data_IF_567647886913
#
_entry.id   IF_567647886913
#
_cell.length_a   1.000
_cell.length_b   1.000
_cell.length_c   1.000
_cell.angle_alpha   90.00
_cell.angle_beta   90.00
_cell.angle_gamma   90.00
#
_symmetry.space_group_name_H-M   'P 1'
#
loop_
_entity.id
_entity.type
_entity.pdbx_description
1 polymer ?
#
# COMPACT_ATOMS: atom_id res chain seq x y z
N UNK A 1 17.41 82.56 3.71
CA UNK A 1 17.44 81.28 4.65
C UNK A 1 15.77 81.34 4.62
N UNK A 2 15.53 80.06 4.34
CA UNK A 2 13.75 79.18 5.22
C UNK A 2 13.97 78.19 5.29
N UNK A 3 14.20 78.19 6.80
CA UNK A 3 13.87 76.85 7.29
C UNK A 3 12.72 75.88 6.71
N UNK A 4 13.41 74.46 5.90
CA UNK A 4 12.36 73.67 6.05
C UNK A 4 12.13 73.04 7.85
N UNK A 5 10.58 73.01 8.21
CA UNK A 5 10.43 72.86 9.66
C UNK A 5 10.17 71.19 9.47
N UNK A 6 11.00 70.50 9.57
CA UNK A 6 10.88 69.00 9.82
C UNK A 6 9.79 68.35 11.19
N UNK A 7 8.57 69.10 10.94
CA UNK A 7 7.55 68.08 11.78
C UNK A 7 6.07 68.37 11.43
N UNK A 8 6.09 67.80 9.91
CA UNK A 8 5.11 67.67 9.68
C UNK A 8 4.65 66.03 9.81
N UNK A 9 4.00 65.15 10.61
CA UNK A 9 3.76 64.11 10.48
C UNK A 9 2.81 63.35 9.57
N UNK A 10 3.70 62.39 9.31
CA UNK A 10 2.88 61.47 8.38
C UNK A 10 1.99 62.20 6.90
N UNK A 11 2.53 61.89 5.73
CA UNK A 11 1.96 62.32 4.42
C UNK A 11 1.42 61.37 4.03
N UNK A 12 0.11 61.03 4.25
CA UNK A 12 -0.90 60.28 4.11
C UNK A 12 -1.49 60.02 2.81
N UNK A 13 -1.22 61.11 1.59
CA UNK A 13 -1.57 61.15 0.34
C UNK A 13 -0.77 59.74 -0.56
N UNK A 14 -0.09 59.00 0.47
CA UNK A 14 0.87 57.83 -0.82
C UNK A 14 -0.16 56.23 -0.17
N UNK A 15 -1.15 56.47 0.36
CA UNK A 15 -1.95 55.24 0.48
C UNK A 15 -2.68 54.31 -0.53
N UNK A 16 -3.38 55.85 -0.84
CA UNK A 16 -4.49 55.44 -2.22
C UNK A 16 -3.31 54.64 -3.47
N UNK A 17 -1.89 55.20 -3.39
CA UNK A 17 -1.48 54.43 -5.12
C UNK A 17 -1.16 52.56 -4.60
N UNK A 18 -1.30 52.12 -3.27
CA UNK A 18 -1.19 51.33 -2.91
C UNK A 18 -2.82 50.05 -3.53
N UNK A 19 -3.81 50.77 -3.20
CA UNK A 19 -4.92 50.25 -3.59
C UNK A 19 -6.00 50.66 -5.01
N UNK A 20 -4.61 50.85 -5.84
CA UNK A 20 -5.33 50.81 -7.72
C UNK A 20 -6.22 49.97 -7.95
N UNK A 21 -7.09 50.24 -8.67
CA UNK A 21 -8.40 49.57 -9.02
C UNK A 21 -8.09 47.90 -9.57
N UNK A 22 -7.21 47.21 -9.35
CA UNK A 22 -7.28 45.97 -9.57
C UNK A 22 -7.16 44.89 -8.88
N UNK A 23 -7.43 45.11 -7.31
CA UNK A 23 -7.37 44.01 -6.44
C UNK A 23 -8.60 43.21 -6.20
N UNK A 24 -8.92 42.39 -7.45
CA UNK A 24 -9.95 41.53 -7.43
C UNK A 24 -9.68 40.77 -5.99
N UNK A 25 -10.68 40.66 -5.32
CA UNK A 25 -10.36 40.05 -3.91
C UNK A 25 -11.33 38.85 -4.72
N UNK A 26 -10.77 37.54 -4.31
CA UNK A 26 -11.21 36.22 -4.74
C UNK A 26 -12.55 36.23 -4.20
N UNK A 27 -13.95 36.23 -4.93
CA UNK A 27 -15.05 35.57 -4.19
C UNK A 27 -15.04 34.54 -3.25
N UNK A 28 -15.97 34.44 -2.50
CA UNK A 28 -16.25 32.84 -1.76
C UNK A 28 -16.41 32.23 -2.79
N UNK A 29 -17.08 32.13 -3.81
CA UNK A 29 -16.54 30.92 -4.45
C UNK A 29 -15.30 30.26 -4.83
N UNK A 30 -14.23 31.37 -5.04
CA UNK A 30 -13.25 30.74 -5.35
C UNK A 30 -12.48 29.99 -4.87
N UNK A 31 -12.59 30.06 -3.41
CA UNK A 31 -12.14 28.81 -2.35
C UNK A 31 -13.02 27.55 -2.26
N UNK A 32 -14.00 28.08 -3.12
CA UNK A 32 -14.96 26.45 -3.60
C UNK A 32 -14.80 25.36 -4.46
N UNK A 33 -13.29 25.64 -4.88
CA UNK A 33 -12.68 24.29 -5.49
C UNK A 33 -12.44 23.27 -4.66
N UNK A 34 -12.77 22.03 -4.95
CA UNK A 34 -12.57 21.00 -3.91
C UNK A 34 -11.53 20.30 -5.05
N UNK A 35 -9.86 20.53 -4.42
CA UNK A 35 -9.04 20.30 -4.80
C UNK A 35 -8.56 19.45 -4.34
N UNK A 36 -9.26 18.31 -3.33
CA UNK A 36 -9.41 16.73 -3.26
C UNK A 36 -9.58 15.54 -4.47
N UNK A 37 -8.99 15.64 -5.23
CA UNK A 37 -7.96 15.31 -6.73
C UNK A 37 -6.71 14.22 -5.51
N UNK A 38 -7.79 13.26 -5.24
CA UNK A 38 -6.82 11.97 -5.05
C UNK A 38 -6.19 11.71 -6.19
N UNK A 39 -4.97 11.91 -6.52
CA UNK A 39 -4.25 11.58 -7.69
C UNK A 39 -4.43 10.02 -7.08
N UNK A 40 -5.19 9.13 -8.14
CA UNK A 40 -5.00 7.66 -7.96
C UNK A 40 -3.69 7.36 -8.00
N UNK A 41 -3.32 6.51 -7.28
CA UNK A 41 -1.67 6.44 -6.56
C UNK A 41 -1.48 5.40 -7.81
N UNK A 42 -0.43 5.96 -9.11
CA UNK A 42 -0.25 5.09 -10.17
C UNK A 42 0.89 3.56 -9.41
N UNK A 43 -0.37 2.87 -9.05
CA UNK A 43 0.47 1.37 -8.59
C UNK A 43 1.05 0.30 -9.92
N UNK A 44 1.40 0.84 -11.39
CA UNK A 44 1.76 0.04 -12.26
C UNK A 44 3.01 -0.09 -11.72
N UNK A 45 4.09 0.29 -10.80
CA UNK A 45 5.46 -0.02 -10.49
C UNK A 45 4.97 -1.17 -9.72
N UNK A 46 3.96 -1.71 -9.27
CA UNK A 46 4.03 -2.78 -8.53
C UNK A 46 4.05 -4.18 -9.30
N UNK A 47 3.56 -3.83 -10.57
CA UNK A 47 3.29 -5.33 -11.23
C UNK A 47 4.15 -6.04 -11.85
N UNK A 48 5.71 -5.42 -11.12
CA UNK A 48 7.18 -5.93 -12.08
C UNK A 48 7.63 -6.28 -10.52
N UNK A 49 7.29 -6.41 -9.80
CA UNK A 49 7.76 -6.98 -8.63
C UNK A 49 8.12 -8.15 -8.15
N UNK A 50 9.14 -8.93 -8.12
CA UNK A 50 8.77 -10.46 -7.83
C UNK A 50 8.70 -10.55 -6.44
N UNK A 51 7.66 -11.91 -6.36
CA UNK A 51 7.32 -12.29 -5.07
C UNK A 51 7.37 -13.53 -4.87
N UNK A 52 8.07 -14.28 -3.57
CA UNK A 52 8.15 -15.83 -3.76
C UNK A 52 6.44 -16.48 -3.37
N UNK A 53 6.08 -16.91 -4.14
CA UNK A 53 4.75 -18.01 -3.88
C UNK A 53 5.34 -19.18 -3.93
N UNK A 54 4.77 -19.56 -2.57
CA UNK A 54 5.38 -21.49 -1.98
C UNK A 54 3.60 -21.86 -1.45
N UNK A 55 3.62 -22.94 -2.03
CA UNK A 55 2.75 -24.36 -1.65
C UNK A 55 2.69 -24.90 -0.80
N UNK A 56 2.35 -25.05 -0.07
CA UNK A 56 2.75 -25.73 1.42
C UNK A 56 1.74 -27.19 1.54
N UNK A 57 2.31 -28.12 1.53
CA UNK A 57 1.08 -29.32 2.34
C UNK A 57 0.61 -28.86 3.86
N UNK A 58 1.89 -28.51 5.21
CA UNK A 58 1.30 -28.59 6.17
C UNK A 58 2.96 -27.96 6.75
N UNK A 59 2.80 -27.49 8.16
CA UNK A 59 3.83 -26.98 9.14
C UNK A 59 3.62 -27.64 10.28
N UNK A 60 5.06 -27.92 10.88
CA UNK A 60 4.92 -28.98 12.50
C UNK A 60 6.27 -27.91 12.52
N UNK A 61 6.32 -27.52 14.40
CA UNK A 61 7.40 -27.50 14.76
C UNK A 61 7.42 -29.15 16.12
N UNK A 62 8.76 -29.25 15.65
CA UNK A 62 9.22 -30.74 15.79
C UNK A 62 10.50 -30.42 16.98
N UNK A 63 10.89 -30.43 18.27
CA UNK A 63 11.98 -30.60 18.82
C UNK A 63 13.31 -31.17 18.15
N UNK A 64 14.21 -30.09 18.15
CA UNK A 64 15.74 -30.13 17.21
C UNK A 64 16.08 -31.48 17.90
N UNK A 65 15.92 -32.04 18.70
CA UNK A 65 16.79 -33.38 19.00
C UNK A 65 15.65 -34.57 18.42
N UNK A 66 14.74 -34.34 18.39
CA UNK A 66 14.00 -35.38 17.58
C UNK A 66 14.59 -35.09 15.64
N UNK A 67 14.25 -33.62 15.20
CA UNK A 67 14.83 -33.67 14.03
C UNK A 67 16.81 -34.03 13.39
N UNK A 68 17.32 -34.21 14.66
CA UNK A 68 19.08 -34.74 14.82
C UNK A 68 18.73 -36.07 14.42
N UNK A 69 17.61 -37.27 15.27
CA UNK A 69 17.68 -38.22 15.18
C UNK A 69 16.68 -38.86 13.69
N UNK A 70 16.59 -37.58 12.38
CA UNK A 70 15.93 -38.10 11.26
C UNK A 70 16.47 -38.63 10.61
N UNK A 71 16.38 -40.18 9.67
CA UNK A 71 17.24 -40.80 8.52
C UNK A 71 16.23 -41.24 7.93
N UNK A 72 17.00 -41.62 6.85
CA UNK A 72 16.25 -42.01 5.66
C UNK A 72 14.94 -43.25 5.86
N UNK A 73 14.26 -42.71 5.78
CA UNK A 73 12.45 -43.47 6.09
C UNK A 73 11.71 -43.20 7.07
N UNK A 74 12.22 -41.79 7.81
CA UNK A 74 11.21 -41.52 9.11
C UNK A 74 10.25 -40.46 8.04
N UNK A 75 9.39 -40.82 9.00
CA UNK A 75 7.96 -40.17 8.69
C UNK A 75 8.24 -39.24 10.26
N UNK A 76 7.55 -37.95 9.62
CA UNK A 76 7.30 -36.78 10.28
C UNK A 76 5.48 -36.33 10.14
N UNK A 77 5.04 -36.64 11.16
CA UNK A 77 3.41 -36.26 11.33
C UNK A 77 3.36 -34.68 11.41
N UNK A 78 2.75 -34.61 10.70
CA UNK A 78 1.85 -33.27 9.93
C UNK A 78 0.35 -33.02 10.92
N UNK A 79 0.44 -31.25 10.95
CA UNK A 79 -0.83 -31.16 11.47
C UNK A 79 -2.45 -31.50 10.74
N UNK A 80 -1.98 -31.04 9.46
CA UNK A 80 -3.15 -31.03 8.03
C UNK A 80 -3.45 -32.48 8.13
N UNK A 81 -5.14 -32.36 7.78
CA UNK A 81 -5.59 -33.54 7.03
C UNK A 81 -5.68 -33.92 5.81
N UNK A 82 -5.74 -35.19 5.20
CA UNK A 82 -5.30 -35.62 3.95
C UNK A 82 -6.68 -34.87 3.54
N UNK A 83 -6.64 -34.43 2.21
CA UNK A 83 -7.67 -33.89 1.12
C UNK A 83 -8.13 -32.30 1.53
N UNK A 84 -7.25 -31.86 2.38
CA UNK A 84 -7.46 -30.31 2.50
C UNK A 84 -6.97 -29.74 2.08
N UNK A 85 -7.51 -28.37 1.12
CA UNK A 85 -6.65 -27.85 0.21
C UNK A 85 -5.50 -27.32 0.67
N UNK A 86 -4.09 -26.82 0.04
CA UNK A 86 -3.06 -26.89 0.28
C UNK A 86 -2.85 -25.19 1.00
N UNK A 87 -2.50 -24.98 1.48
CA UNK A 87 -1.60 -23.38 2.15
C UNK A 87 -0.97 -22.91 0.93
N UNK A 88 -1.22 -21.67 0.40
CA UNK A 88 -0.31 -21.19 -0.44
C UNK A 88 -0.36 -19.66 0.31
N UNK A 89 1.10 -19.39 0.10
CA UNK A 89 2.09 -18.68 0.76
C UNK A 89 2.37 -17.56 -0.09
N UNK A 90 2.54 -16.17 -0.03
CA UNK A 90 3.32 -15.59 -0.54
C UNK A 90 4.22 -14.16 0.58
N UNK A 91 5.32 -15.11 0.07
CA UNK A 91 6.43 -14.00 1.04
C UNK A 91 6.66 -14.90 2.43
N UNK A 92 6.02 -15.80 2.51
CA UNK A 92 5.49 -16.78 3.94
C UNK A 92 4.39 -15.95 4.79
N UNK A 93 3.92 -15.35 4.25
CA UNK A 93 2.25 -14.76 4.72
C UNK A 93 0.70 -15.98 3.70
N UNK A 94 0.09 -16.30 4.24
CA UNK A 94 -1.26 -17.19 4.03
C UNK A 94 -1.98 -15.88 2.99
N UNK A 95 -2.31 -16.35 1.79
CA UNK A 95 -2.41 -15.70 0.87
C UNK A 95 -4.19 -16.46 0.69
N UNK A 96 -4.00 -17.71 0.76
CA UNK A 96 -5.06 -18.18 -0.16
C UNK A 96 -5.23 -19.76 0.10
N UNK A 97 -6.13 -20.35 -0.01
CA UNK A 97 -5.80 -21.91 0.00
C UNK A 97 -6.13 -22.58 -1.79
N UNK A 98 -5.24 -23.88 -2.02
CA UNK A 98 -5.60 -24.09 -3.30
C UNK A 98 -4.86 -25.87 -3.15
N UNK A 99 -5.09 -25.97 -4.59
CA UNK A 99 -5.26 -27.88 -5.34
C UNK A 99 -3.98 -27.51 -5.87
N UNK A 100 -3.25 -28.36 -6.27
CA UNK A 100 -2.12 -29.14 -7.01
C UNK A 100 -2.72 -29.29 -8.39
N UNK A 101 -2.87 -28.58 -9.23
CA UNK A 101 -3.25 -29.53 -10.39
C UNK A 101 -2.44 -30.05 -11.81
N UNK A 102 -2.13 -30.47 -12.42
CA UNK A 102 -1.32 -31.03 -13.64
C UNK A 102 -1.88 -30.07 -14.94
N UNK A 103 -0.98 -28.69 -15.32
CA UNK A 103 -1.78 -28.18 -16.85
C UNK A 103 -0.46 -28.39 -17.76
N UNK A 104 -0.09 -29.31 -19.11
CA UNK A 104 0.82 -28.99 -19.76
C UNK A 104 1.91 -30.22 -19.25
N UNK A 105 1.58 -31.34 -18.54
CA UNK A 105 2.72 -32.12 -17.71
C UNK A 105 3.75 -31.23 -16.60
N UNK A 106 2.57 -30.20 -16.47
CA UNK A 106 3.52 -29.08 -15.35
C UNK A 106 3.04 -29.31 -13.91
N UNK A 107 3.04 -29.38 -12.94
CA UNK A 107 2.55 -28.34 -11.98
C UNK A 107 1.99 -27.27 -12.02
N UNK A 108 0.71 -27.37 -11.88
CA UNK A 108 0.39 -25.67 -11.75
C UNK A 108 -0.65 -25.99 -9.78
N UNK A 109 -1.10 -24.74 -9.60
CA UNK A 109 -2.10 -24.12 -8.37
C UNK A 109 -3.03 -23.73 -9.05
N UNK A 110 -4.22 -24.15 -8.45
CA UNK A 110 -5.37 -23.56 -8.18
C UNK A 110 -6.05 -23.16 -7.79
N UNK A 111 -6.16 -21.73 -7.64
CA UNK A 111 -7.01 -21.57 -5.85
C UNK A 111 -8.18 -21.59 -5.55
N UNK A 112 -8.53 -22.11 -4.50
CA UNK A 112 -9.86 -22.61 -4.25
C UNK A 112 -10.56 -21.23 -3.59
N UNK A 113 -10.20 -20.94 -2.36
CA UNK A 113 -10.26 -19.55 -1.59
C UNK A 113 -9.25 -19.04 -1.05
N UNK A 114 -9.80 -17.72 -0.90
CA UNK A 114 -8.39 -16.47 -0.78
C UNK A 114 -8.63 -15.95 0.17
N UNK A 115 -8.11 -15.61 1.25
CA UNK A 115 -8.10 -15.36 2.40
C UNK A 115 -7.70 -13.78 3.23
N UNK A 116 -6.95 -13.50 2.17
CA UNK A 116 -6.05 -12.04 2.55
C UNK A 116 -6.49 -11.08 0.99
N UNK A 117 -7.29 -10.60 0.82
CA UNK A 117 -7.47 -9.59 -0.41
C UNK A 117 -6.61 -8.16 -0.29
N UNK A 118 -6.15 -8.02 1.52
CA UNK A 118 -5.76 -6.87 1.65
C UNK A 118 -4.10 -6.81 0.98
N UNK A 119 -3.12 -7.82 1.13
CA UNK A 119 -1.86 -7.55 0.25
C UNK A 119 -2.22 -7.50 -0.92
N UNK A 120 -3.52 -8.10 -1.78
CA UNK A 120 -3.16 -7.60 -3.16
C UNK A 120 -3.49 -5.97 -3.35
N UNK A 121 -4.22 -5.65 -2.91
CA UNK A 121 -4.35 -4.09 -2.95
C UNK A 121 -5.71 -3.42 -2.76
N UNK A 122 -6.29 -3.86 -1.61
CA UNK A 122 -7.30 -3.59 -1.08
C UNK A 122 -7.20 -2.31 0.03
N UNK A 123 -7.65 -1.14 -0.75
CA UNK A 123 -8.40 -0.31 -0.23
C UNK A 123 -8.91 0.70 -1.00
N UNK A 124 -10.61 0.51 -1.07
CA UNK A 124 -11.76 0.63 -1.67
C UNK A 124 -12.32 0.64 0.00
N UNK A 125 -12.64 1.50 0.37
CA UNK A 125 -13.08 2.26 1.38
C UNK A 125 -13.17 3.69 1.64
#
# INVERSE_FOLDING_TARGET
>A
MNEHNMNDPLDLDGLDQLFGDDISMPSAADYMAPTSSTKQRDLSFFHHIPVKVTLEVASTEVALGELMKVEEGAVIELDKLAGEPLDVRVNGRLLARGEVVVVNGKYGLRLVDVVDTKLLGGMND
#
